data_IF_794696378055
#
_entry.id   IF_794696378055
#
_cell.length_a   1.000
_cell.length_b   1.000
_cell.length_c   1.000
_cell.angle_alpha   90.00
_cell.angle_beta   90.00
_cell.angle_gamma   90.00
#
_symmetry.space_group_name_H-M   'P 1'
#
loop_
_entity.id
_entity.type
_entity.pdbx_description
1 polymer ?
#
# COMPACT_ATOMS: atom_id res chain seq x y z
N UNK A 1 -4.57 -22.92 -10.84
CA UNK A 1 -4.55 -22.00 -11.68
C UNK A 1 -5.75 -22.30 -12.50
N UNK A 2 -6.54 -21.13 -13.02
CA UNK A 2 -7.45 -21.11 -14.38
C UNK A 2 -6.57 -21.25 -15.08
N UNK A 3 -6.36 -21.87 -16.54
CA UNK A 3 -5.76 -22.05 -17.35
C UNK A 3 -6.23 -20.73 -18.30
N UNK A 4 -5.62 -19.72 -18.20
CA UNK A 4 -5.35 -18.40 -19.11
C UNK A 4 -5.64 -18.60 -20.51
N UNK A 5 -6.75 -18.49 -20.90
CA UNK A 5 -7.58 -18.87 -22.74
C UNK A 5 -7.40 -17.53 -23.44
N UNK A 6 -7.17 -17.68 -24.78
CA UNK A 6 -7.99 -16.56 -25.74
C UNK A 6 -9.68 -16.36 -25.45
N UNK A 7 -10.23 -17.22 -25.07
CA UNK A 7 -11.60 -16.88 -24.94
C UNK A 7 -11.94 -16.06 -23.27
N UNK A 8 -11.00 -16.64 -22.20
CA UNK A 8 -11.15 -15.57 -21.28
C UNK A 8 -10.39 -14.06 -20.91
N UNK A 9 -9.12 -14.30 -21.87
CA UNK A 9 -8.89 -12.72 -22.05
C UNK A 9 -10.07 -11.93 -22.94
N UNK A 10 -11.00 -12.21 -24.10
CA UNK A 10 -11.24 -11.73 -24.77
C UNK A 10 -12.59 -11.23 -23.68
N UNK A 11 -13.24 -12.07 -23.50
CA UNK A 11 -14.11 -12.27 -22.19
C UNK A 11 -13.92 -10.69 -21.33
N UNK A 12 -12.95 -11.00 -20.97
CA UNK A 12 -12.61 -9.70 -20.11
C UNK A 12 -12.11 -8.13 -20.39
N UNK A 13 -12.43 -8.25 -22.20
CA UNK A 13 -11.89 -6.96 -22.55
C UNK A 13 -13.65 -6.81 -23.45
N UNK A 14 -14.54 -7.29 -23.65
CA UNK A 14 -15.32 -7.11 -24.63
C UNK A 14 -16.33 -6.21 -24.30
N UNK A 15 -15.83 -5.34 -23.12
CA UNK A 15 -16.88 -4.23 -22.80
C UNK A 15 -16.52 -3.02 -22.81
N UNK A 16 -14.93 -3.45 -23.06
CA UNK A 16 -13.75 -1.75 -23.12
C UNK A 16 -13.63 -1.88 -24.62
N UNK A 17 -13.77 -3.10 -25.00
CA UNK A 17 -13.17 -3.38 -26.87
C UNK A 17 -13.99 -4.22 -27.62
N UNK A 18 -15.34 -3.81 -27.48
CA UNK A 18 -16.43 -4.62 -28.41
C UNK A 18 -16.28 -4.94 -29.74
N UNK A 19 -15.04 -4.28 -29.93
CA UNK A 19 -14.52 -4.35 -31.60
C UNK A 19 -13.63 -5.20 -31.96
N UNK A 20 -13.30 -5.58 -31.25
CA UNK A 20 -11.69 -6.37 -31.02
C UNK A 20 -12.40 -7.87 -31.03
N UNK A 21 -11.12 -8.18 -31.79
CA UNK A 21 -10.81 -10.03 -31.62
C UNK A 21 -9.26 -10.08 -31.36
N UNK A 22 -9.15 -10.72 -30.54
CA UNK A 22 -8.03 -11.47 -29.76
C UNK A 22 -7.41 -12.56 -30.38
N UNK A 23 -6.39 -12.79 -31.39
CA UNK A 23 -6.04 -13.55 -31.81
C UNK A 23 -4.42 -14.48 -31.29
N UNK A 24 -4.13 -13.30 -30.52
CA UNK A 24 -2.76 -14.17 -29.61
C UNK A 24 -2.54 -13.36 -27.95
N UNK A 25 -1.86 -13.91 -27.45
CA UNK A 25 -1.42 -13.54 -25.96
C UNK A 25 -0.13 -14.25 -25.80
N UNK A 26 0.63 -13.24 -24.74
CA UNK A 26 1.92 -14.08 -24.02
C UNK A 26 1.91 -13.07 -22.84
N UNK A 27 2.10 -13.63 -21.84
CA UNK A 27 2.62 -14.13 -20.43
C UNK A 27 4.38 -13.39 -20.41
N UNK A 28 4.37 -12.34 -19.53
CA UNK A 28 5.73 -12.36 -19.08
C UNK A 28 5.82 -11.36 -17.50
N UNK A 29 6.95 -11.89 -16.76
CA UNK A 29 6.28 -11.42 -14.80
C UNK A 29 6.40 -9.56 -15.64
N UNK A 30 4.81 -9.25 -14.51
CA UNK A 30 5.06 -7.69 -14.93
C UNK A 30 6.09 -6.78 -14.24
N UNK A 31 6.91 -7.41 -13.00
CA UNK A 31 7.68 -6.78 -12.10
C UNK A 31 9.29 -7.35 -11.66
N UNK A 32 10.00 -6.54 -11.33
CA UNK A 32 11.12 -7.14 -11.43
C UNK A 32 10.84 -7.70 -9.92
N UNK A 33 12.13 -8.99 -9.97
CA UNK A 33 12.56 -9.47 -8.40
C UNK A 33 12.80 -8.58 -7.48
N UNK A 34 12.03 -9.04 -6.58
CA UNK A 34 11.52 -7.72 -5.23
C UNK A 34 11.23 -6.76 -5.43
N UNK A 35 10.06 -6.20 -6.27
CA UNK A 35 9.24 -5.47 -6.85
C UNK A 35 7.70 -6.03 -5.91
N UNK A 36 7.70 -7.49 -6.13
CA UNK A 36 6.40 -7.86 -5.37
C UNK A 36 6.61 -9.13 -4.17
N UNK A 37 6.38 -9.40 -3.14
CA UNK A 37 6.53 -9.87 -2.39
C UNK A 37 5.11 -10.81 -2.41
N UNK A 38 3.98 -10.35 -1.96
CA UNK A 38 2.76 -10.99 -1.88
C UNK A 38 1.69 -11.84 -2.63
N UNK A 39 2.73 -11.95 -4.01
CA UNK A 39 1.78 -12.18 -5.52
C UNK A 39 2.70 -12.11 -6.45
N UNK A 40 2.04 -12.81 -7.04
CA UNK A 40 2.69 -13.03 -8.46
C UNK A 40 2.12 -12.32 -9.64
N UNK A 41 3.21 -11.35 -10.42
CA UNK A 41 2.17 -10.70 -11.24
C UNK A 41 2.80 -10.92 -12.60
N UNK A 42 2.09 -11.12 -13.85
CA UNK A 42 2.41 -11.18 -15.16
C UNK A 42 2.08 -9.78 -15.66
N UNK A 43 2.26 -9.55 -16.74
CA UNK A 43 2.05 -8.68 -17.67
C UNK A 43 1.56 -9.58 -18.68
N UNK A 44 0.13 -9.28 -19.26
CA UNK A 44 -0.05 -10.58 -20.42
C UNK A 44 -0.39 -9.33 -22.07
N UNK A 45 0.59 -9.30 -22.52
CA UNK A 45 0.19 -8.50 -23.87
C UNK A 45 -0.81 -9.42 -24.70
N UNK A 46 -1.92 -8.97 -25.05
CA UNK A 46 -2.84 -9.18 -26.40
C UNK A 46 -2.89 -8.61 -27.91
N UNK A 47 -2.41 -9.21 -28.49
CA UNK A 47 -2.67 -9.12 -30.19
C UNK A 47 -3.78 -9.41 -30.54
N UNK A 48 -4.52 -8.61 -31.61
CA UNK A 48 -5.71 -9.08 -32.05
C UNK A 48 -6.08 -7.79 -33.14
N UNK A 49 -7.63 -7.95 -33.78
CA UNK A 49 -7.85 -7.25 -34.78
C UNK A 49 -8.87 -6.60 -34.54
N UNK A 50 -8.86 -5.07 -34.53
CA UNK A 50 -9.72 -4.25 -34.45
C UNK A 50 -10.90 -4.06 -36.03
N UNK A 51 -12.45 -4.10 -35.61
CA UNK A 51 -12.95 -4.01 -36.53
C UNK A 51 -13.89 -2.62 -36.86
N UNK A 52 -13.87 -1.95 -37.73
CA UNK A 52 -14.42 -0.48 -38.04
C UNK A 52 -15.45 -0.87 -38.83
N UNK A 53 -16.55 -0.72 -37.86
CA UNK A 53 -18.09 -0.93 -38.19
C UNK A 53 -18.75 0.26 -38.37
N UNK A 54 -18.62 1.27 -39.86
CA UNK A 54 -19.10 2.28 -39.88
C UNK A 54 -20.08 1.99 -41.20
N UNK A 55 -21.42 2.98 -40.55
CA UNK A 55 -22.51 2.37 -41.67
C UNK A 55 -22.16 3.26 -43.41
N UNK A 56 -21.74 2.63 -43.59
CA UNK A 56 -21.78 2.46 -45.29
C UNK A 56 -19.93 2.83 -45.64
N UNK A 57 -19.53 2.70 -45.32
CA UNK A 57 -18.25 1.85 -45.48
C UNK A 57 -17.58 0.33 -45.68
N UNK A 58 -16.60 0.18 -46.39
CA UNK A 58 -16.09 -1.28 -46.68
C UNK A 58 -15.52 -1.07 -44.77
N UNK A 59 -16.00 -2.57 -44.30
CA UNK A 59 -15.13 -3.09 -43.23
C UNK A 59 -13.69 -2.82 -43.38
N UNK A 60 -13.33 -2.34 -42.78
CA UNK A 60 -11.67 -2.27 -42.51
C UNK A 60 -11.36 -2.99 -40.99
N UNK A 61 -10.21 -3.70 -41.18
CA UNK A 61 -9.68 -4.27 -40.03
C UNK A 61 -8.22 -3.72 -39.76
N UNK A 62 -8.12 -3.30 -38.97
CA UNK A 62 -6.69 -3.06 -37.95
C UNK A 62 -5.98 -3.63 -36.89
N UNK A 63 -4.22 -3.96 -37.27
CA UNK A 63 -3.70 -4.79 -36.08
C UNK A 63 -3.75 -3.69 -34.55
N UNK A 64 -4.48 -4.66 -33.52
CA UNK A 64 -4.51 -4.54 -32.33
C UNK A 64 -3.46 -5.06 -31.12
N UNK A 65 -3.16 -4.24 -30.69
CA UNK A 65 -2.27 -4.35 -28.89
C UNK A 65 -2.74 -3.52 -27.86
N UNK A 66 -2.96 -4.45 -26.76
CA UNK A 66 -2.79 -3.99 -25.63
C UNK A 66 -2.31 -5.15 -24.50
N UNK A 67 -2.32 -4.87 -23.39
CA UNK A 67 -1.98 -5.36 -22.25
C UNK A 67 -2.75 -5.31 -21.09
N UNK A 68 -3.00 -6.33 -20.21
CA UNK A 68 -3.45 -6.23 -18.83
C UNK A 68 -2.05 -6.92 -17.63
N UNK A 69 -2.45 -6.41 -16.42
CA UNK A 69 -2.26 -7.30 -15.47
C UNK A 69 -2.76 -8.17 -14.72
N UNK A 70 -1.97 -9.05 -14.87
CA UNK A 70 -2.62 -10.67 -13.79
C UNK A 70 -1.58 -10.62 -13.03
N UNK A 71 -2.70 -10.64 -11.39
CA UNK A 71 -2.14 -10.67 -10.18
C UNK A 71 -2.56 -12.60 -9.80
N UNK A 72 -1.76 -13.44 -9.38
CA UNK A 72 -1.99 -14.41 -8.93
C UNK A 72 -1.37 -15.17 -7.58
N UNK A 73 -1.84 -15.85 -6.38
CA UNK A 73 -1.15 -16.59 -5.45
C UNK A 73 0.26 -17.01 -5.83
N UNK A 74 0.93 -17.14 -5.18
CA UNK A 74 2.49 -17.59 -5.52
C UNK A 74 2.28 -19.32 -5.12
N UNK A 75 2.69 -20.26 -6.17
CA UNK A 75 2.31 -21.65 -6.16
C UNK A 75 2.81 -22.32 -5.17
N UNK A 76 3.76 -21.56 -4.23
CA UNK A 76 4.69 -22.13 -3.15
C UNK A 76 3.67 -22.12 -1.85
N UNK A 77 2.66 -22.86 -1.25
CA UNK A 77 2.01 -22.84 -0.15
C UNK A 77 2.66 -22.38 0.81
N UNK A 78 4.18 -22.52 1.14
CA UNK A 78 5.09 -22.17 2.48
C UNK A 78 5.16 -20.59 2.06
N UNK A 79 5.43 -20.54 1.06
CA UNK A 79 5.70 -18.58 0.45
C UNK A 79 4.16 -17.35 1.24
N UNK A 80 3.29 -18.36 0.71
CA UNK A 80 1.50 -18.00 0.55
C UNK A 80 1.79 -17.73 2.30
N UNK A 81 2.20 -18.65 3.38
CA UNK A 81 1.90 -18.53 4.68
C UNK A 81 3.19 -17.39 5.19
N UNK A 82 4.29 -17.56 4.55
CA UNK A 82 5.12 -16.90 4.89
C UNK A 82 4.74 -15.04 4.74
N UNK A 83 4.07 -15.04 3.53
CA UNK A 83 3.80 -13.46 3.45
C UNK A 83 2.24 -12.88 3.62
N UNK A 84 1.38 -13.92 3.97
CA UNK A 84 0.47 -13.68 4.40
C UNK A 84 -0.38 -13.61 3.24
N UNK A 85 0.05 -14.17 1.76
CA UNK A 85 -0.95 -14.04 0.32
C UNK A 85 -1.99 -13.66 0.73
N UNK A 86 -2.68 -14.92 1.18
CA UNK A 86 -3.91 -15.30 1.16
C UNK A 86 -4.91 -14.11 2.06
N UNK A 87 -4.46 -13.81 3.01
CA UNK A 87 -5.29 -12.51 3.36
C UNK A 87 -5.00 -11.55 2.82
N UNK A 88 -4.02 -11.41 2.30
CA UNK A 88 -4.11 -10.20 1.48
C UNK A 88 -4.57 -9.56 0.01
N UNK A 89 -4.79 -11.07 -0.25
CA UNK A 89 -5.19 -11.21 -1.78
C UNK A 89 -6.80 -11.16 -1.25
N UNK A 90 -7.18 -11.88 0.11
CA UNK A 90 -8.83 -11.58 0.22
C UNK A 90 -8.97 -10.00 0.32
N UNK A 91 -7.70 -8.88 0.79
CA UNK A 91 -8.46 -7.78 1.30
C UNK A 91 -8.32 -6.83 -0.48
N UNK A 92 -7.20 -7.51 -1.34
CA UNK A 92 -7.12 -6.50 -2.69
C UNK A 92 -8.47 -7.02 -3.44
N UNK A 93 -9.49 -8.62 -3.08
CA UNK A 93 -10.57 -8.59 -3.34
C UNK A 93 -11.44 -8.24 -3.07
N UNK A 94 -11.55 -8.20 -2.04
CA UNK A 94 -13.16 -6.93 -1.19
C UNK A 94 -12.58 -5.73 -1.30
N UNK A 95 -11.69 -4.64 -1.53
CA UNK A 95 -11.55 -3.85 -2.27
C UNK A 95 -11.97 -3.91 -3.74
N UNK A 96 -12.23 -4.30 -4.08
CA UNK A 96 -12.48 -4.42 -5.99
C UNK A 96 -13.62 -4.81 -5.92
N UNK A 97 -14.03 -5.39 -5.01
CA UNK A 97 -15.77 -6.41 -5.48
C UNK A 97 -16.98 -5.36 -4.01
N UNK A 98 -16.52 -4.80 -3.50
CA UNK A 98 -17.21 -4.37 -2.51
C UNK A 98 -16.72 -2.47 -2.28
N UNK A 99 -15.73 -2.62 -1.44
CA UNK A 99 -15.24 -1.17 -1.15
C UNK A 99 -15.58 -0.18 -1.83
N UNK A 100 -14.54 -0.57 -3.43
CA UNK A 100 -14.16 0.65 -4.61
C UNK A 100 -15.75 0.85 -5.35
N UNK A 101 -16.70 -0.12 -5.74
CA UNK A 101 -18.16 0.08 -5.45
C UNK A 101 -18.55 0.88 -4.62
N UNK A 102 -18.82 0.45 -3.27
CA UNK A 102 -19.86 1.42 -2.23
C UNK A 102 -19.21 2.71 -2.27
N UNK A 103 -17.87 3.01 -2.30
CA UNK A 103 -17.40 4.32 -2.02
C UNK A 103 -17.82 4.98 -3.45
N UNK A 104 -17.37 4.22 -4.67
CA UNK A 104 -17.74 5.29 -6.06
C UNK A 104 -19.49 5.39 -6.10
N UNK A 105 -19.88 4.64 -5.49
CA UNK A 105 -21.95 5.23 -5.51
C UNK A 105 -21.65 5.73 -4.92
N UNK A 106 -21.71 6.35 -3.30
CA UNK A 106 -21.61 7.09 -2.78
C UNK A 106 -21.05 8.46 -3.40
N UNK A 107 -19.45 8.30 -3.46
CA UNK A 107 -19.51 9.81 -4.59
C UNK A 107 -20.43 10.37 -5.45
N UNK A 108 -21.30 9.37 -5.93
CA UNK A 108 -22.18 10.30 -7.03
C UNK A 108 -22.77 10.88 -6.66
N UNK A 109 -23.22 10.55 -5.42
CA UNK A 109 -24.75 11.34 -4.44
C UNK A 109 -24.04 12.76 -4.29
N UNK A 110 -22.84 13.16 -4.32
CA UNK A 110 -22.31 14.59 -4.28
C UNK A 110 -21.75 15.15 -5.12
N UNK A 111 -21.98 16.67 -5.23
CA UNK A 111 -21.51 17.28 -6.78
C UNK A 111 -20.13 17.41 -5.98
N UNK A 112 -19.34 16.60 -6.06
CA UNK A 112 -17.38 16.75 -6.31
C UNK A 112 -16.75 17.35 -7.16
N UNK A 113 -16.41 18.06 -7.57
CA UNK A 113 -15.78 18.92 -9.16
C UNK A 113 -15.07 17.78 -9.43
N UNK A 114 -13.98 17.64 -8.79
CA UNK A 114 -12.96 16.45 -9.39
C UNK A 114 -12.70 15.28 -8.29
N UNK A 115 -14.38 14.12 -9.28
CA UNK A 115 -13.74 12.93 -7.87
C UNK A 115 -12.82 12.27 -8.25
N UNK A 116 -12.70 11.51 -6.56
CA UNK A 116 -11.50 10.55 -7.03
C UNK A 116 -11.97 9.49 -8.15
N UNK A 117 -10.55 8.93 -8.73
CA UNK A 117 -10.60 8.24 -9.93
C UNK A 117 -9.42 7.59 -10.07
N UNK A 118 -8.82 7.48 -8.76
CA UNK A 118 -7.29 6.70 -9.24
C UNK A 118 -6.95 5.36 -8.55
N UNK A 119 -8.20 4.52 -9.15
CA UNK A 119 -8.07 3.12 -9.47
C UNK A 119 -7.82 2.69 -10.53
N UNK A 120 -7.01 1.48 -10.70
CA UNK A 120 -6.93 1.16 -11.81
C UNK A 120 -8.11 0.05 -11.86
N UNK A 121 -8.46 0.11 -13.48
CA UNK A 121 -9.67 -0.79 -13.85
C UNK A 121 -9.72 -1.94 -13.29
N UNK A 122 -10.56 -2.60 -12.75
CA UNK A 122 -10.51 -3.90 -12.31
C UNK A 122 -11.12 -4.57 -13.36
N UNK A 123 -10.96 -5.57 -14.41
CA UNK A 123 -11.58 -6.71 -15.30
C UNK A 123 -12.15 -8.17 -14.07
N UNK A 124 -11.21 -8.57 -13.20
CA UNK A 124 -11.75 -9.37 -12.37
C UNK A 124 -11.21 -9.53 -11.26
N UNK A 125 -11.26 -9.63 -10.10
CA UNK A 125 -11.21 -9.83 -8.78
C UNK A 125 -11.94 -11.21 -8.22
N UNK A 126 -11.19 -12.46 -7.79
CA UNK A 126 -11.30 -13.73 -7.23
C UNK A 126 -10.36 -14.20 -6.66
N UNK A 127 -10.40 -15.32 -5.79
CA UNK A 127 -9.67 -15.73 -4.02
C UNK A 127 -8.61 -16.24 -4.93
N UNK A 128 -8.38 -16.13 -6.03
CA UNK A 128 -6.43 -16.47 -6.15
C UNK A 128 -6.38 -15.71 -7.55
N UNK A 129 -7.03 -14.78 -8.29
CA UNK A 129 -6.77 -13.93 -9.17
C UNK A 129 -7.52 -12.40 -9.44
N UNK A 130 -6.23 -11.61 -9.38
CA UNK A 130 -6.59 -10.27 -9.66
C UNK A 130 -6.62 -9.65 -10.86
N UNK A 131 -7.32 -9.60 -12.14
CA UNK A 131 -7.19 -8.93 -13.11
C UNK A 131 -6.78 -7.19 -13.38
N UNK A 132 -6.28 -6.49 -13.62
CA UNK A 132 -5.79 -5.39 -13.40
C UNK A 132 -5.97 -4.50 -15.20
N UNK A 133 -6.17 -3.48 -15.34
CA UNK A 133 -5.72 -2.46 -16.55
C UNK A 133 -4.22 -2.20 -16.30
N UNK A 134 -3.47 -2.76 -17.71
CA UNK A 134 -2.04 -2.04 -17.46
C UNK A 134 -1.91 -0.28 -17.90
N UNK A 135 -1.79 -0.03 -16.48
CA UNK A 135 -1.48 1.44 -16.40
C UNK A 135 0.04 2.31 -17.20
N UNK A 136 0.56 1.13 -17.41
CA UNK A 136 2.01 1.68 -18.13
C UNK A 136 1.68 1.85 -19.55
N UNK A 137 0.79 1.60 -20.50
CA UNK A 137 0.24 1.92 -21.55
C UNK A 137 -0.19 3.29 -21.62
N UNK A 138 -0.64 3.86 -20.34
CA UNK A 138 -0.77 5.00 -20.05
C UNK A 138 -0.33 6.36 -19.57
N UNK A 139 1.25 5.88 -19.68
CA UNK A 139 2.30 6.49 -19.59
C UNK A 139 2.59 6.39 -18.23
N UNK A 140 2.39 5.45 -17.46
CA UNK A 140 2.68 5.26 -15.65
C UNK A 140 3.88 4.95 -15.58
N UNK A 141 4.74 5.19 -14.82
CA UNK A 141 6.14 4.67 -14.80
C UNK A 141 5.98 4.48 -12.92
N UNK A 142 6.57 3.12 -12.50
CA UNK A 142 6.95 3.26 -11.34
C UNK A 142 8.26 3.77 -10.86
N UNK A 143 8.16 4.76 -9.84
CA UNK A 143 10.10 5.78 -9.60
C UNK A 143 10.38 4.63 -8.94
N UNK A 144 11.96 4.51 -8.85
CA UNK A 144 12.95 4.23 -8.42
C UNK A 144 12.91 3.48 -6.82
N UNK A 145 12.61 2.95 -6.59
CA UNK A 145 12.13 2.37 -5.09
C UNK A 145 13.52 2.64 -4.07
N UNK A 146 14.51 3.03 -4.24
CA UNK A 146 16.07 2.97 -4.06
C UNK A 146 16.07 4.87 -3.79
N UNK A 147 15.41 6.01 -4.77
CA UNK A 147 15.77 6.95 -5.01
C UNK A 147 14.39 7.74 -3.71
N UNK A 148 13.16 7.03 -3.73
CA UNK A 148 12.30 7.36 -2.90
C UNK A 148 11.68 8.76 -4.24
N UNK A 149 10.74 9.40 -3.70
CA UNK A 149 9.51 10.33 -4.03
C UNK A 149 11.10 11.85 -4.33
N UNK A 150 10.45 12.54 -5.42
CA UNK A 150 10.45 13.96 -5.28
C UNK A 150 9.59 14.73 -4.45
N UNK A 151 9.60 15.86 -4.14
CA UNK A 151 9.02 16.49 -3.01
C UNK A 151 7.75 16.81 -4.24
N UNK A 152 7.18 17.12 -5.46
CA UNK A 152 6.37 17.58 -5.67
C UNK A 152 5.56 15.90 -6.25
N UNK A 153 6.33 14.78 -6.69
CA UNK A 153 5.18 13.50 -6.54
C UNK A 153 4.50 12.97 -5.41
N UNK A 154 5.26 13.65 -4.04
CA UNK A 154 4.77 13.59 -2.59
C UNK A 154 3.65 14.76 -2.74
N UNK A 155 3.20 15.75 -3.42
CA UNK A 155 2.03 16.59 -3.11
C UNK A 155 1.00 15.63 -4.16
N UNK A 156 1.44 14.88 -5.00
CA UNK A 156 0.68 14.56 -6.41
C UNK A 156 0.26 13.24 -5.24
N UNK A 157 0.48 12.36 -4.57
CA UNK A 157 0.57 11.21 -3.56
C UNK A 157 -0.42 11.86 -2.45
N UNK A 158 0.19 12.81 -1.84
CA UNK A 158 -0.77 13.35 -0.76
C UNK A 158 -2.13 13.90 -1.08
N UNK A 159 -2.07 14.70 -2.54
CA UNK A 159 -3.54 14.67 -2.86
C UNK A 159 -4.51 13.50 -3.05
N UNK A 160 -4.11 12.62 -3.78
CA UNK A 160 -4.77 11.28 -3.93
C UNK A 160 -5.30 10.77 -2.60
N UNK A 161 -3.91 10.34 -1.73
CA UNK A 161 -4.74 10.04 -0.22
C UNK A 161 -5.37 10.87 0.52
N UNK A 162 -5.52 12.11 0.31
CA UNK A 162 -6.45 13.05 1.05
C UNK A 162 -7.71 13.11 0.53
N UNK A 163 -8.29 12.75 -1.10
CA UNK A 163 -9.46 12.57 -1.60
C UNK A 163 -10.15 11.35 -1.58
N UNK A 164 -9.00 10.40 -0.96
CA UNK A 164 -9.88 8.80 -0.98
C UNK A 164 -10.29 8.78 0.45
N UNK A 165 -9.28 9.09 1.51
CA UNK A 165 -9.84 9.40 3.16
C UNK A 165 -10.35 10.38 2.98
N UNK A 166 -10.58 11.32 1.99
CA UNK A 166 -12.19 12.40 2.38
C UNK A 166 -13.51 11.45 2.17
N UNK A 167 -13.33 10.34 0.61
CA UNK A 167 -14.32 9.89 0.65
C UNK A 167 -15.03 8.87 1.68
N UNK A 168 -13.73 8.43 2.11
CA UNK A 168 -14.12 7.13 3.37
C UNK A 168 -15.19 7.77 4.69
N UNK A 169 -13.82 8.85 5.09
CA UNK A 169 -14.64 9.47 6.30
C UNK A 169 -15.95 9.96 5.94
N UNK A 170 -16.34 10.72 4.83
CA UNK A 170 -17.51 10.95 4.21
C UNK A 170 -18.47 10.07 4.19
N UNK A 171 -18.57 8.60 3.78
CA UNK A 171 -19.04 7.98 3.97
C UNK A 171 -19.57 6.86 5.50
N UNK A 172 -18.31 6.83 6.22
CA UNK A 172 -18.53 7.03 7.61
C UNK A 172 -19.34 7.86 8.37
N UNK A 173 -19.59 9.15 7.98
CA UNK A 173 -20.31 9.84 8.70
C UNK A 173 -21.90 9.80 8.42
N UNK A 174 -22.00 9.50 6.80
CA UNK A 174 -23.10 9.74 6.19
C UNK A 174 -23.79 8.48 5.66
N UNK A 175 -23.05 7.41 5.79
CA UNK A 175 -23.66 5.96 5.50
C UNK A 175 -22.82 5.09 6.58
N UNK A 176 -22.91 5.20 7.69
CA UNK A 176 -22.02 4.24 8.46
C UNK A 176 -22.68 3.09 8.76
N UNK A 177 -23.98 2.44 8.77
CA UNK A 177 -24.27 0.98 8.34
C UNK A 177 -23.79 0.08 7.29
N UNK A 178 -23.66 1.10 6.11
CA UNK A 178 -22.97 0.80 4.52
C UNK A 178 -21.80 0.56 5.05
N UNK A 179 -20.59 1.31 5.64
CA UNK A 179 -19.55 1.71 6.06
C UNK A 179 -18.77 0.75 6.72
N UNK A 180 -19.23 0.29 8.13
CA UNK A 180 -19.16 -0.57 8.72
C UNK A 180 -19.34 -2.33 8.06
N UNK A 181 -20.50 -2.21 7.37
CA UNK A 181 -20.80 -3.51 6.77
C UNK A 181 -19.12 -3.98 6.31
N UNK A 182 -19.09 -3.26 5.35
CA UNK A 182 -17.63 -3.53 4.20
C UNK A 182 -16.18 -3.81 5.24
N UNK A 183 -16.52 -3.62 6.88
CA UNK A 183 -15.21 -4.15 7.06
C UNK A 183 -15.61 -5.33 8.21
N UNK A 184 -16.47 -5.95 7.09
CA UNK A 184 -16.56 -7.81 8.45
C UNK A 184 -15.06 -8.52 7.92
N UNK A 185 -15.36 -9.59 8.90
CA UNK A 185 -14.35 -9.98 8.87
C UNK A 185 -14.00 -11.70 7.81
N UNK A 186 -15.17 -12.12 7.37
CA UNK A 186 -15.72 -12.89 6.23
C UNK A 186 -15.37 -12.56 4.66
N UNK A 187 -15.52 -11.58 4.88
CA UNK A 187 -15.31 -11.24 3.02
C UNK A 187 -15.25 -9.26 3.05
N UNK A 188 -14.86 -8.57 3.79
CA UNK A 188 -14.49 -7.30 3.81
C UNK A 188 -12.94 -6.99 4.40
N UNK A 189 -12.62 -5.48 4.62
CA UNK A 189 -11.46 -5.84 5.21
C UNK A 189 -10.98 -5.96 6.61
N UNK A 190 -9.52 -6.48 6.56
CA UNK A 190 -8.86 -7.12 8.14
C UNK A 190 -7.16 -6.29 8.24
N UNK A 191 -7.04 -5.69 9.23
CA UNK A 191 -5.47 -6.27 9.76
C UNK A 191 -5.07 -7.75 9.27
N UNK A 192 -3.92 -7.84 8.76
CA UNK A 192 -3.21 -8.95 8.31
C UNK A 192 -2.42 -9.01 9.07
N UNK A 193 -1.39 -7.87 9.39
CA UNK A 193 -0.46 -8.32 10.19
C UNK A 193 -0.33 -8.07 12.08
N UNK A 194 -0.39 -6.87 12.33
CA UNK A 194 -0.51 -6.24 13.72
C UNK A 194 -1.82 -6.34 14.42
N UNK A 195 -2.18 -8.06 14.55
CA UNK A 195 -3.14 -8.62 14.99
C UNK A 195 -2.86 -9.23 16.46
N UNK A 196 -3.18 -9.21 17.68
CA UNK A 196 -2.71 -10.09 19.02
C UNK A 196 -2.27 -11.53 18.23
N UNK A 197 -3.32 -12.09 17.85
CA UNK A 197 -3.60 -13.41 17.53
C UNK A 197 -1.74 -13.69 16.97
N UNK A 198 -1.53 -12.92 15.77
CA UNK A 198 -0.26 -12.87 15.09
C UNK A 198 1.25 -12.66 16.24
N UNK A 199 1.09 -12.52 16.92
CA UNK A 199 2.33 -12.08 17.81
C UNK A 199 3.28 -13.16 18.00
N UNK A 200 2.91 -14.61 18.40
CA UNK A 200 3.97 -15.37 18.53
C UNK A 200 4.50 -16.05 17.77
N UNK A 201 3.90 -15.64 16.11
CA UNK A 201 3.99 -16.24 14.95
C UNK A 201 5.19 -15.42 14.22
N UNK A 202 4.97 -13.65 14.44
CA UNK A 202 5.77 -12.88 14.49
C UNK A 202 7.09 -12.70 15.55
N UNK A 203 7.26 -13.42 16.63
CA UNK A 203 8.10 -13.31 17.40
C UNK A 203 9.59 -13.13 17.35
N UNK A 204 10.15 -13.95 16.59
CA UNK A 204 11.56 -15.03 16.02
C UNK A 204 11.58 -13.57 14.83
N UNK A 205 10.73 -13.33 13.84
CA UNK A 205 10.96 -12.85 12.98
C UNK A 205 11.19 -11.12 13.02
N UNK A 206 10.63 -10.49 14.34
CA UNK A 206 10.95 -9.05 14.40
C UNK A 206 11.99 -9.11 15.71
N UNK A 207 12.26 -9.99 16.39
CA UNK A 207 13.97 -10.01 17.37
C UNK A 207 14.94 -9.86 16.28
N UNK A 208 14.87 -10.51 15.19
CA UNK A 208 16.13 -10.95 13.90
C UNK A 208 16.32 -9.64 13.00
N UNK A 209 14.72 -9.14 12.49
CA UNK A 209 14.41 -7.90 12.28
C UNK A 209 15.16 -6.66 13.26
N UNK A 210 14.95 -6.74 14.65
CA UNK A 210 15.33 -5.93 15.29
C UNK A 210 16.65 -5.51 15.62
N UNK A 211 17.24 -7.08 15.55
CA UNK A 211 19.00 -7.22 16.07
C UNK A 211 19.66 -6.68 14.78
N UNK A 212 19.33 -7.40 13.80
CA UNK A 212 19.51 -5.98 12.46
C UNK A 212 19.46 -4.93 11.76
N UNK A 213 18.58 -4.23 12.35
CA UNK A 213 18.75 -2.72 12.61
C UNK A 213 19.08 -2.19 13.94
N UNK A 214 19.26 -2.60 14.99
CA UNK A 214 20.27 -2.00 16.18
C UNK A 214 21.94 -2.02 15.36
N UNK A 215 22.29 -3.36 15.01
CA UNK A 215 23.88 -3.74 14.21
C UNK A 215 24.00 -2.39 13.27
N UNK A 216 23.23 -2.10 12.55
CA UNK A 216 23.02 -1.12 11.49
C UNK A 216 22.94 0.49 11.81
N UNK A 217 22.42 0.89 13.03
CA UNK A 217 22.44 1.76 13.69
C UNK A 217 23.68 2.19 14.84
N UNK A 218 24.28 0.71 15.03
CA UNK A 218 25.67 0.72 16.06
C UNK A 218 26.66 1.11 14.92
N UNK A 219 26.38 -0.09 13.41
CA UNK A 219 27.87 0.41 12.97
C UNK A 219 27.87 2.05 11.95
N UNK A 220 26.70 2.64 12.08
CA UNK A 220 26.72 3.60 11.01
C UNK A 220 27.28 4.92 12.01
N UNK A 221 26.73 4.57 13.79
CA UNK A 221 27.08 5.75 13.99
C UNK A 221 28.42 5.59 14.67
N UNK A 222 29.11 4.48 14.51
CA UNK A 222 30.85 4.30 14.87
C UNK A 222 31.01 4.78 16.19
N UNK A 223 32.08 6.15 16.44
CA UNK A 223 32.52 6.52 17.41
C UNK A 223 31.43 7.97 17.73
N UNK A 224 30.37 8.09 17.24
CA UNK A 224 29.30 9.27 17.33
C UNK A 224 29.49 9.61 18.97
N UNK A 225 29.31 10.53 19.45
CA UNK A 225 29.54 11.00 21.22
C UNK A 225 28.08 10.73 21.61
N UNK A 226 27.31 10.82 21.47
CA UNK A 226 25.89 10.32 21.59
C UNK A 226 25.17 9.78 21.47
N UNK A 227 26.20 8.24 20.81
CA UNK A 227 25.61 6.96 20.64
C UNK A 227 24.35 6.02 21.10
N UNK A 228 24.80 6.45 22.45
CA UNK A 228 24.06 5.79 23.58
C UNK A 228 22.99 6.07 23.85
N UNK A 229 22.49 7.21 23.94
CA UNK A 229 21.36 7.97 23.68
C UNK A 229 20.36 7.88 22.65
N UNK A 230 20.79 7.55 21.74
CA UNK A 230 19.99 6.63 20.39
C UNK A 230 19.60 5.52 20.51
N UNK A 231 20.53 4.07 20.72
CA UNK A 231 20.37 3.07 20.83
C UNK A 231 19.69 2.87 22.12
N UNK A 232 19.93 3.57 23.01
CA UNK A 232 19.24 2.88 24.64
C UNK A 232 17.43 2.90 24.01
N UNK A 233 17.22 4.45 23.64
CA UNK A 233 15.99 4.41 23.25
C UNK A 233 15.39 3.29 22.23
N UNK A 234 16.42 3.06 20.88
CA UNK A 234 15.78 2.54 19.75
C UNK A 234 15.67 1.03 20.49
N UNK A 235 16.43 0.46 21.59
CA UNK A 235 16.84 -1.06 22.10
C UNK A 235 15.26 -1.59 22.75
N UNK A 236 15.10 -0.20 23.48
CA UNK A 236 13.74 -0.27 24.33
C UNK A 236 12.12 -0.05 23.44
N UNK A 237 12.52 0.10 22.20
CA UNK A 237 11.00 0.53 20.80
C UNK A 237 11.02 -0.94 20.35
N UNK A 238 12.59 -1.58 20.23
CA UNK A 238 12.50 -2.84 20.00
C UNK A 238 12.67 -3.96 20.90
N UNK A 239 12.18 -3.96 22.03
CA UNK A 239 12.41 -4.87 22.77
C UNK A 239 10.92 -5.83 22.71
N UNK A 240 11.29 -7.24 22.58
CA UNK A 240 10.32 -8.17 22.10
C UNK A 240 8.86 -7.95 23.32
N UNK A 241 9.06 -7.59 24.64
CA UNK A 241 7.97 -7.33 25.01
C UNK A 241 7.02 -6.16 24.48
N UNK A 242 7.28 -5.02 24.05
CA UNK A 242 6.95 -3.52 23.49
C UNK A 242 6.18 -3.67 21.72
N UNK A 243 7.20 -4.03 21.19
CA UNK A 243 7.39 -4.13 19.86
C UNK A 243 6.61 -4.30 19.03
N UNK A 244 6.07 -5.53 18.91
CA UNK A 244 4.35 -6.10 18.19
C UNK A 244 2.99 -5.48 19.48
N UNK A 245 3.59 -5.39 20.29
CA UNK A 245 2.12 -4.93 20.64
C UNK A 245 1.71 -3.28 20.76
N UNK A 246 3.16 -2.79 20.76
CA UNK A 246 2.82 -0.96 20.24
C UNK A 246 2.57 -1.05 18.81
N UNK A 247 2.87 -2.22 17.96
CA UNK A 247 2.57 -1.47 16.37
C UNK A 247 1.07 -2.15 16.31
N UNK A 248 0.34 -2.97 17.02
CA UNK A 248 -0.89 -3.39 17.40
C UNK A 248 -1.53 -2.86 17.81
N UNK A 249 -0.96 -1.54 18.58
CA UNK A 249 -2.18 -0.11 19.22
C UNK A 249 -2.37 0.96 18.34
N UNK A 250 -0.76 0.77 17.13
CA UNK A 250 -0.76 2.01 16.49
C UNK A 250 -2.03 1.36 15.30
N UNK A 251 -1.84 0.53 14.80
CA UNK A 251 -2.48 0.63 13.65
C UNK A 251 -4.25 0.01 14.21
N UNK A 252 -4.84 -0.23 15.58
CA UNK A 252 -5.77 0.16 16.16
C UNK A 252 -7.17 1.30 15.64
N UNK A 253 -8.05 1.66 15.27
CA UNK A 253 -8.69 2.03 14.64
C UNK A 253 -8.72 3.49 15.99
N UNK A 254 -8.67 4.37 15.77
CA UNK A 254 -8.85 5.58 17.13
C UNK A 254 -9.62 7.08 15.90
N UNK A 255 -11.25 6.95 16.57
CA UNK A 255 -11.94 7.59 16.36
C UNK A 255 -11.83 9.29 16.70
N UNK A 256 -11.72 10.53 15.71
CA UNK A 256 -12.98 10.44 14.91
C UNK A 256 -12.26 10.27 13.24
N UNK A 257 -10.95 10.14 13.32
CA UNK A 257 -10.06 10.03 12.48
C UNK A 257 -9.50 9.09 11.50
N UNK A 258 -10.24 7.50 12.15
CA UNK A 258 -9.92 6.10 11.57
C UNK A 258 -10.66 6.17 10.40
N UNK A 259 -10.09 6.08 8.90
CA UNK A 259 -11.14 5.52 7.80
C UNK A 259 -9.96 4.63 6.73
N UNK A 260 -10.72 4.20 5.57
CA UNK A 260 -9.80 3.28 4.59
C UNK A 260 -8.37 3.89 4.57
N UNK A 261 -7.55 3.07 4.22
CA UNK A 261 -6.37 3.34 4.01
C UNK A 261 -5.98 2.61 2.39
N UNK A 262 -4.85 3.54 1.89
CA UNK A 262 -4.47 3.17 0.27
C UNK A 262 -3.07 2.34 0.09
N UNK A 263 -3.36 0.93 0.18
CA UNK A 263 -2.70 -0.47 -0.54
C UNK A 263 -3.86 -1.28 -0.75
N UNK A 264 -4.35 -1.61 -1.59
CA UNK A 264 -5.46 -2.42 -1.37
C UNK A 264 -5.29 -3.81 -1.01
N UNK A 265 -3.67 -4.15 -0.84
CA UNK A 265 -3.74 -5.75 -0.01
C UNK A 265 -3.48 -5.51 1.16
N UNK A 266 -3.09 -4.23 1.54
CA UNK A 266 -2.92 -3.70 3.22
C UNK A 266 -3.83 -2.98 3.85
N UNK A 267 -4.89 -2.81 3.06
CA UNK A 267 -6.13 -1.97 3.19
C UNK A 267 -6.94 -2.08 4.43
N UNK A 268 -7.16 -1.30 5.01
CA UNK A 268 -7.60 -1.25 6.60
C UNK A 268 -8.42 -0.27 7.18
N UNK A 269 -9.08 -0.67 7.97
CA UNK A 269 -9.54 1.02 8.85
C UNK A 269 -8.80 1.41 9.84
N UNK A 270 -8.37 2.50 9.65
CA UNK A 270 -7.33 3.17 10.73
C UNK A 270 -7.41 4.56 10.79
N UNK A 271 -6.05 5.20 11.10
CA UNK A 271 -5.53 6.86 11.03
C UNK A 271 -5.43 6.59 10.01
N UNK A 272 -5.59 7.83 9.18
CA UNK A 272 -4.83 8.70 8.15
C UNK A 272 -3.10 8.71 8.06
N UNK A 273 -2.54 9.38 9.29
CA UNK A 273 -1.52 9.36 9.95
C UNK A 273 -0.47 7.89 9.69
N UNK A 274 -1.32 7.08 9.28
CA UNK A 274 -0.23 5.78 8.99
C UNK A 274 0.29 5.90 7.72
N UNK A 275 -0.46 6.32 6.84
CA UNK A 275 -0.42 6.03 5.35
C UNK A 275 0.27 7.56 4.74
N UNK A 276 0.36 8.61 5.89
CA UNK A 276 1.68 9.43 5.81
C UNK A 276 2.48 9.79 6.57
N UNK A 277 2.44 8.50 8.03
CA UNK A 277 4.29 8.46 8.16
C UNK A 277 4.40 7.21 7.42
N UNK A 278 3.65 6.38 6.62
CA UNK A 278 4.58 5.65 5.44
C UNK A 278 4.95 6.26 4.58
N UNK A 279 4.33 7.13 3.99
CA UNK A 279 5.21 7.96 2.57
C UNK A 279 6.35 8.93 3.08
N UNK A 280 5.61 9.72 4.00
CA UNK A 280 6.49 10.74 4.79
C UNK A 280 8.06 10.05 5.28
N UNK A 281 8.13 8.90 5.61
CA UNK A 281 9.51 8.29 6.85
C UNK A 281 10.38 7.57 5.85
N UNK A 282 9.50 6.70 4.65
CA UNK A 282 10.11 5.76 3.49
C UNK A 282 10.15 6.36 2.08
N UNK A 283 9.64 7.16 1.92
CA UNK A 283 9.39 7.87 0.50
C UNK A 283 10.53 8.63 0.50
N UNK A 284 10.44 10.11 1.55
CA UNK A 284 11.23 10.95 1.56
C UNK A 284 12.90 10.64 2.56
N UNK A 285 13.78 11.73 1.91
CA UNK A 285 15.36 11.99 2.46
C UNK A 285 14.67 12.19 3.32
N UNK A 286 15.57 12.74 5.15
CA UNK A 286 15.52 13.06 6.08
C UNK A 286 15.52 14.86 5.63
N UNK A 287 16.21 15.63 4.60
CA UNK A 287 16.69 16.88 4.56
C UNK A 287 15.14 17.26 3.79
N UNK A 288 14.33 16.64 3.35
CA UNK A 288 13.42 16.58 2.46
C UNK A 288 12.25 16.84 3.74
N UNK A 289 12.13 16.08 4.59
CA UNK A 289 11.09 16.35 5.66
C UNK A 289 11.42 17.17 6.55
N UNK A 290 12.77 17.68 6.92
CA UNK A 290 13.14 18.66 7.48
C UNK A 290 12.74 20.25 7.09
N UNK A 291 12.51 20.04 5.87
CA UNK A 291 12.23 21.09 5.03
C UNK A 291 10.78 21.32 4.60
N UNK A 292 10.00 20.26 3.99
CA UNK A 292 8.67 20.20 4.00
C UNK A 292 7.80 19.28 4.91
N UNK A 293 7.93 18.89 5.56
CA UNK A 293 6.83 18.28 6.48
C UNK A 293 5.76 18.69 6.88
N UNK A 294 6.00 20.20 7.39
CA UNK A 294 5.07 21.02 7.90
C UNK A 294 4.03 21.51 6.37
N UNK A 295 4.57 21.83 5.33
CA UNK A 295 4.12 22.13 4.58
C UNK A 295 2.99 21.06 3.73
N UNK A 296 3.23 19.67 3.83
CA UNK A 296 2.71 18.74 2.99
C UNK A 296 1.88 18.26 4.04
N UNK A 297 1.65 18.19 5.21
CA UNK A 297 0.75 17.95 6.36
C UNK A 297 -0.64 18.77 6.26
N UNK A 298 0.05 20.05 6.34
CA UNK A 298 -0.76 20.81 5.91
C UNK A 298 -1.88 21.05 4.48
N UNK A 299 -0.92 20.67 3.33
CA UNK A 299 -1.74 20.80 2.48
C UNK A 299 -2.43 19.46 1.84
N UNK A 300 -2.45 18.29 2.35
CA UNK A 300 -2.93 16.92 3.00
C UNK A 300 -4.06 17.71 3.52
N UNK A 301 -4.17 18.25 4.88
CA UNK A 301 -4.99 18.52 5.40
C UNK A 301 -6.61 19.28 5.14
N UNK A 302 -5.61 20.66 3.79
CA UNK A 302 -6.55 21.72 3.07
C UNK A 302 -7.44 20.60 2.20
N UNK A 303 -6.35 19.72 1.23
CA UNK A 303 -7.26 18.66 0.45
C UNK A 303 -8.20 17.84 1.26
N UNK A 304 -7.63 17.21 2.18
CA UNK A 304 -8.84 16.42 2.95
C UNK A 304 -10.50 17.39 2.95
N UNK A 305 -10.34 18.41 4.47
CA UNK A 305 -11.06 18.93 4.50
C UNK A 305 -11.73 19.98 3.43
N UNK A 306 -11.11 20.05 2.24
CA UNK A 306 -12.07 20.45 1.08
C UNK A 306 -12.85 19.54 0.74
N UNK A 307 -12.04 18.14 -0.08
CA UNK A 307 -13.43 17.47 -0.33
C UNK A 307 -14.45 16.39 0.47
N UNK A 308 -14.45 16.55 2.38
CA UNK A 308 -15.23 16.17 3.05
C UNK A 308 -16.43 17.48 2.46
N UNK A 309 -16.08 18.88 2.92
CA UNK A 309 -17.06 19.77 2.39
C UNK A 309 -17.48 20.06 1.43
N UNK A 310 -17.44 19.08 0.52
CA UNK A 310 -17.80 18.75 -1.31
C UNK A 310 -18.68 17.80 -0.74
N UNK A 311 -19.11 17.36 0.44
CA UNK A 311 -19.81 16.01 0.75
C UNK A 311 -20.35 15.97 2.16
N UNK A 312 -20.50 16.89 2.19
CA UNK A 312 -21.09 17.65 3.42
C UNK A 312 -22.47 18.51 3.19
N UNK A 313 -22.99 18.75 4.23
CA UNK A 313 -24.22 20.13 4.16
C UNK A 313 -23.47 20.70 5.36
N UNK A 314 -24.30 22.38 5.71
CA UNK A 314 -23.53 23.42 6.79
C UNK A 314 -24.02 22.78 7.94
N UNK A 315 -24.96 21.67 8.26
CA UNK A 315 -25.19 21.04 9.89
C UNK A 315 -24.14 19.82 10.06
N UNK A 316 -23.19 19.29 8.80
CA UNK A 316 -22.50 18.42 8.73
C UNK A 316 -21.30 18.52 9.99
N UNK A 317 -20.78 17.36 10.50
CA UNK A 317 -19.84 17.59 11.42
C UNK A 317 -18.44 18.36 10.50
N UNK A 318 -17.95 18.53 9.35
CA UNK A 318 -17.38 19.14 8.81
C UNK A 318 -17.30 20.59 8.75
N UNK A 319 -18.34 21.34 8.71
CA UNK A 319 -18.78 22.68 8.91
C UNK A 319 -18.42 22.91 10.20
N UNK A 320 -18.80 22.05 11.27
CA UNK A 320 -19.32 22.41 12.92
C UNK A 320 -17.90 21.96 13.58
N UNK A 321 -17.53 20.60 14.00
CA UNK A 321 -16.89 20.23 14.89
C UNK A 321 -15.36 19.73 14.41
N UNK A 322 -15.68 19.33 12.91
CA UNK A 322 -14.48 18.78 12.27
C UNK A 322 -13.64 19.76 10.88
N UNK A 323 -13.65 21.23 11.64
CA UNK A 323 -12.93 22.23 10.81
C UNK A 323 -11.67 22.10 10.28
N UNK A 324 -11.17 22.63 9.41
CA UNK A 324 -9.62 22.54 8.73
C UNK A 324 -8.60 22.60 10.20
N UNK A 325 -8.95 23.57 10.82
CA UNK A 325 -7.59 23.56 11.99
C UNK A 325 -7.85 22.47 13.33
N UNK A 326 -9.35 22.31 13.39
CA UNK A 326 -8.89 20.98 14.36
C UNK A 326 -8.39 19.95 13.69
N UNK A 327 -9.08 19.45 12.53
CA UNK A 327 -8.69 18.27 11.72
C UNK A 327 -6.34 18.11 11.45
N UNK A 328 -6.69 19.97 11.13
CA UNK A 328 -4.73 19.76 11.41
C UNK A 328 -4.09 19.52 12.54
N UNK A 329 -4.91 19.77 13.86
CA UNK A 329 -3.99 19.86 14.77
C UNK A 329 -4.27 18.36 15.44
N UNK A 330 -5.57 17.84 15.12
CA UNK A 330 -5.68 16.06 15.42
C UNK A 330 -4.34 15.35 14.29
N UNK A 331 -4.15 15.72 13.32
CA UNK A 331 -3.55 14.92 12.42
C UNK A 331 -2.05 15.09 12.94
N UNK A 332 -1.62 16.27 13.40
CA UNK A 332 -0.37 16.01 14.02
C UNK A 332 -0.24 15.67 14.92
N UNK A 333 -0.80 15.68 15.78
CA UNK A 333 -0.70 14.42 17.03
C UNK A 333 -0.51 13.10 16.72
N UNK A 334 -1.76 12.69 15.68
CA UNK A 334 -1.91 11.42 14.94
C UNK A 334 -0.69 10.73 13.81
N UNK A 335 0.03 11.98 13.31
CA UNK A 335 0.91 11.76 13.24
C UNK A 335 3.02 11.68 13.95
N UNK A 336 2.69 12.32 14.72
CA UNK A 336 3.72 12.24 16.02
C UNK A 336 3.44 10.86 16.45
N UNK A 337 2.03 10.08 16.79
CA UNK A 337 1.85 9.14 17.09
C UNK A 337 2.71 7.76 16.35
N UNK A 338 1.91 8.13 15.11
CA UNK A 338 2.23 7.21 13.99
C UNK A 338 3.88 7.30 13.43
N UNK A 339 4.56 8.31 13.94
CA UNK A 339 6.05 7.99 13.77
C UNK A 339 6.67 6.76 14.15
N UNK A 340 6.43 5.92 15.00
CA UNK A 340 6.87 4.87 15.71
C UNK A 340 6.04 3.82 14.63
N UNK A 341 5.40 3.74 14.12
CA UNK A 341 4.46 2.53 13.31
C UNK A 341 5.57 2.93 11.96
N UNK A 342 6.12 4.07 11.36
CA UNK A 342 6.96 3.90 10.17
C UNK A 342 8.53 3.34 10.62
N UNK A 343 8.73 3.72 12.36
CA UNK A 343 9.82 2.96 12.65
C UNK A 343 10.01 1.42 12.13
N UNK A 344 8.71 1.05 12.83
CA UNK A 344 8.45 -0.40 12.88
C UNK A 344 8.44 -0.80 11.36
N UNK A 345 7.68 -0.30 10.59
CA UNK A 345 7.92 -0.63 9.10
C UNK A 345 9.36 -0.63 8.81
N UNK A 346 9.99 0.67 8.82
CA UNK A 346 11.30 0.74 8.30
C UNK A 346 12.32 -0.56 8.87
N UNK A 347 11.87 -1.50 9.94
CA UNK A 347 12.95 -2.52 10.35
C UNK A 347 12.45 -3.47 8.90
N UNK A 348 11.82 -4.14 8.62
CA UNK A 348 11.36 -4.74 7.13
C UNK A 348 11.44 -3.82 5.77
N UNK A 349 11.16 -2.93 5.69
CA UNK A 349 11.10 -1.79 4.16
C UNK A 349 12.24 -1.22 4.41
N UNK A 350 13.23 -0.81 5.04
CA UNK A 350 14.60 -0.81 4.46
C UNK A 350 15.36 -1.57 3.61
N UNK A 351 15.84 -2.79 4.76
CA UNK A 351 16.04 -4.03 4.18
C UNK A 351 15.49 -4.31 2.82
N UNK A 352 14.01 -4.04 2.54
CA UNK A 352 13.44 -5.04 1.41
C UNK A 352 13.78 -3.63 0.22
N UNK A 353 13.45 -2.62 0.37
CA UNK A 353 14.02 -1.66 -0.21
C UNK A 353 15.23 -1.27 -0.99
N UNK A 354 16.31 -2.01 -0.11
CA UNK A 354 18.19 -1.37 -0.60
C UNK A 354 18.43 -2.75 -0.92
N UNK A 355 18.02 -3.83 -0.39
CA UNK A 355 18.31 -5.39 -1.12
C UNK A 355 19.04 -5.60 -2.36
N UNK A 356 19.89 -6.15 -2.91
CA UNK A 356 20.19 -6.96 -4.48
C UNK A 356 18.81 -7.02 -4.55
N UNK A 357 18.11 -7.30 -6.27
CA UNK A 357 17.56 -8.20 -6.38
C UNK A 357 17.75 -9.33 -6.83
N UNK A 358 18.69 -10.27 -6.63
CA UNK A 358 19.13 -11.41 -6.42
C UNK A 358 19.29 -11.91 -5.30
N UNK A 359 18.90 -10.96 -4.42
CA UNK A 359 19.26 -11.01 -2.78
C UNK A 359 17.35 -11.54 -2.20
N UNK A 360 16.44 -10.62 -3.32
CA UNK A 360 15.40 -10.64 -3.09
C UNK A 360 14.18 -12.30 -3.01
N UNK A 361 13.80 -12.17 -2.26
CA UNK A 361 12.70 -13.54 -2.51
C UNK A 361 12.00 -13.73 -3.79
N UNK A 362 12.30 -15.06 -4.52
CA UNK A 362 11.89 -15.13 -6.11
C UNK A 362 10.42 -15.95 -5.90
N UNK A 363 9.47 -15.88 -5.89
CA UNK A 363 7.83 -15.90 -5.92
C UNK A 363 7.93 -16.33 -6.99
N UNK A 364 8.71 -16.63 -8.32
CA UNK A 364 8.60 -17.39 -9.57
C UNK A 364 9.14 -18.68 -9.62
N UNK A 365 9.97 -18.70 -8.11
CA UNK A 365 10.44 -19.78 -8.40
C UNK A 365 9.60 -21.06 -7.50
N UNK A 366 9.34 -22.21 -8.55
CA UNK A 366 8.97 -23.43 -7.39
C UNK A 366 10.25 -24.29 -7.13
N UNK A 367 10.57 -24.03 -5.89
CA UNK A 367 11.27 -25.29 -5.19
C UNK A 367 10.65 -26.30 -4.97
N UNK A 368 10.74 -27.36 -5.52
CA UNK A 368 10.65 -28.59 -6.28
C UNK A 368 11.77 -29.24 -4.71
N UNK A 369 11.36 -29.90 -3.90
CA UNK A 369 11.97 -30.53 -3.02
C UNK A 369 11.85 -29.75 -1.42
N UNK A 370 11.29 -30.58 -0.68
CA UNK A 370 11.50 -30.74 1.00
C UNK A 370 12.55 -29.78 2.00
N UNK A 371 12.33 -29.27 3.16
CA UNK A 371 12.10 -29.26 4.05
C UNK A 371 12.42 -28.30 4.86
N UNK A 372 11.64 -28.85 6.25
CA UNK A 372 10.86 -29.30 7.24
C UNK A 372 9.60 -28.19 7.23
N UNK A 373 8.52 -28.47 7.82
CA UNK A 373 7.45 -27.59 8.55
C UNK A 373 8.17 -27.30 9.82
N UNK A 374 7.97 -25.95 10.05
CA UNK A 374 8.25 -25.43 11.13
C UNK A 374 9.97 -23.97 10.87
N UNK A 375 10.59 -23.97 9.74
CA UNK A 375 11.35 -22.98 9.47
C UNK A 375 10.49 -21.43 9.53
N UNK A 376 10.68 -20.95 10.79
CA UNK A 376 10.25 -19.71 11.11
C UNK A 376 10.94 -18.79 9.63
N UNK A 377 9.84 -17.73 8.80
CA UNK A 377 10.03 -17.11 7.96
C UNK A 377 11.34 -16.23 8.97
N UNK A 378 11.93 -15.61 7.74
CA UNK A 378 13.40 -14.46 8.39
C UNK A 378 12.85 -13.51 7.49
N UNK A 379 13.39 -11.96 8.56
CA UNK A 379 13.28 -10.84 7.46
C UNK A 379 14.11 -10.66 6.36
N UNK A 380 14.14 -9.92 6.00
CA UNK A 380 15.15 -9.70 4.94
C UNK A 380 16.23 -9.19 5.07
N UNK A 381 17.56 -9.29 5.24
CA UNK A 381 18.39 -9.33 5.83
C UNK A 381 19.35 -8.46 5.04
N UNK A 382 19.63 -6.98 4.81
CA UNK A 382 20.90 -6.59 4.52
C UNK A 382 21.74 -5.55 5.08
N UNK A 383 22.63 -5.48 5.04
CA UNK A 383 23.25 -3.89 6.06
C UNK A 383 24.27 -3.40 5.06
N UNK A 384 23.74 -2.88 3.92
CA UNK A 384 24.39 -2.21 3.01
C UNK A 384 24.50 -0.13 3.72
N UNK A 385 25.11 0.25 2.72
CA UNK A 385 25.63 1.78 3.68
C UNK A 385 23.91 2.15 3.78
N UNK A 386 23.40 2.62 2.11
CA UNK A 386 21.89 2.94 2.21
C UNK A 386 21.06 2.71 3.31
N UNK A 387 21.01 1.32 3.32
CA UNK A 387 19.88 0.80 4.55
C UNK A 387 20.73 1.46 5.90
N UNK A 388 21.51 1.09 6.31
CA UNK A 388 22.18 1.73 7.71
C UNK A 388 22.10 3.07 7.77
N UNK A 389 22.41 3.64 6.73
CA UNK A 389 22.23 5.47 6.40
C UNK A 389 20.58 5.73 7.12
N UNK A 390 19.59 4.97 6.04
CA UNK A 390 18.64 5.47 6.30
C UNK A 390 17.71 4.66 7.67
N UNK A 391 18.52 3.68 7.93
CA UNK A 391 17.67 3.28 9.46
C UNK A 391 18.33 4.43 11.04
N UNK A 392 20.04 4.52 10.69
CA UNK A 392 20.19 5.97 11.51
C UNK A 392 19.62 7.07 11.56
N UNK A 393 19.22 7.74 9.91
CA UNK A 393 18.65 8.71 10.32
C UNK A 393 17.04 8.81 10.43
N UNK A 394 16.68 7.87 10.43
CA UNK A 394 15.10 7.88 11.23
C UNK A 394 15.20 7.68 12.80
N UNK A 395 15.94 6.85 13.13
CA UNK A 395 15.90 6.52 14.59
C UNK A 395 16.61 7.99 15.39
N UNK A 396 17.56 8.45 14.85
CA UNK A 396 18.03 10.01 15.19
C UNK A 396 16.87 10.85 15.39
N UNK A 397 16.33 11.10 14.25
CA UNK A 397 15.11 12.02 13.85
C UNK A 397 14.00 12.04 14.87
N UNK A 398 13.41 10.33 15.17
CA UNK A 398 12.62 10.50 16.19
C UNK A 398 12.66 11.05 17.52
N UNK A 399 14.12 10.40 18.05
CA UNK A 399 15.11 10.56 19.05
C UNK A 399 15.11 12.13 19.40
N UNK A 400 15.19 12.72 18.24
CA UNK A 400 15.83 14.33 18.35
C UNK A 400 14.38 15.07 18.61
N UNK A 401 13.42 14.49 17.91
CA UNK A 401 12.07 14.73 18.12
C UNK A 401 11.62 14.50 19.31
N UNK A 402 11.80 13.55 20.66
CA UNK A 402 11.24 13.27 21.47
C UNK A 402 9.88 12.35 21.10
N UNK A 403 9.94 11.49 19.85
CA UNK A 403 8.93 10.60 19.49
C UNK A 403 9.02 9.27 19.49
N UNK A 404 10.44 8.57 19.83
CA UNK A 404 11.29 7.69 21.12
C UNK A 404 11.81 7.72 22.04
#
# INVERSE_FOLDING_TARGET
MAEVTLEFLQDLIKDDEPDVTVNYFEGAPGSKRGDNYTSMVYRITLKGIRRHIEPGSNESEDPWESSIIYKCLPESVHLRDAFKSDELFCNEVAFYNKIWPSLSSFQKLWDVKTPFKSIPKCYLAQSDTVVLKDLKRLGFVMPDRRQGLSIEQCYFVLKHLAQFHALSLAMKCHNPEEFYELLNVQDGLSEVFFVSENEDYYRNYYKEAALNAISMVETEMGDFTDKERYLEKFRQFCSEETLFKTMVDLVTPKEPLAMYLVDFQLARYASPALDLAYVTYLCLERSQREEHLTSLLEYYTDELHRRLLEMGDEESVFYTSLTRDIMYEMLQEEFKRCARFALGIALDMYPIMTCDSNEAPNLYQAKENESPRHECTKPVWTSNEACRRKMTDLVMELVDNGLL
#
